data_IF_491939410810
#
_entry.id   IF_491939410810
#
_cell.length_a   1.000
_cell.length_b   1.000
_cell.length_c   1.000
_cell.angle_alpha   90.00
_cell.angle_beta   90.00
_cell.angle_gamma   90.00
#
_symmetry.space_group_name_H-M   'P 1'
#
loop_
_entity.id
_entity.type
_entity.pdbx_description
1 polymer ?
#
# COMPACT_ATOMS: atom_id res chain seq x y z
N UNK A 1 -18.32 23.94 2.78
CA UNK A 1 -17.23 22.87 2.94
C UNK A 1 -16.33 23.91 3.38
N UNK A 2 -15.66 24.17 4.87
CA UNK A 2 -14.70 24.82 5.40
C UNK A 2 -13.29 24.01 4.26
N UNK A 3 -12.25 24.89 4.23
CA UNK A 3 -11.30 24.54 3.68
C UNK A 3 -10.27 23.16 4.64
N UNK A 4 -10.66 23.62 6.27
CA UNK A 4 -10.19 22.57 7.02
C UNK A 4 -10.76 21.51 7.31
N UNK A 5 -12.09 21.65 6.80
CA UNK A 5 -12.83 19.82 6.92
C UNK A 5 -11.89 19.37 5.72
N UNK A 6 -11.80 19.73 5.13
CA UNK A 6 -11.08 18.93 2.91
C UNK A 6 -9.87 18.82 3.53
N UNK A 7 -9.16 19.62 4.17
CA UNK A 7 -7.84 18.96 4.39
C UNK A 7 -7.55 18.06 5.31
N UNK A 8 -8.35 17.68 6.15
CA UNK A 8 -8.61 16.64 7.39
C UNK A 8 -9.05 15.24 6.78
N UNK A 9 -9.91 15.93 5.87
CA UNK A 9 -10.36 14.23 4.89
C UNK A 9 -9.53 13.89 4.06
N UNK A 10 -8.67 15.13 3.31
CA UNK A 10 -8.05 14.92 2.52
C UNK A 10 -6.44 14.08 2.61
N UNK A 11 -6.16 14.06 4.09
CA UNK A 11 -4.77 13.39 4.91
C UNK A 11 -5.33 11.79 4.94
N UNK A 12 -6.89 11.59 5.25
CA UNK A 12 -7.37 10.14 5.69
C UNK A 12 -7.30 9.71 3.76
N UNK A 13 -8.10 10.51 2.80
CA UNK A 13 -7.93 9.81 1.38
C UNK A 13 -7.05 9.70 0.91
N UNK A 14 -5.82 10.72 1.15
CA UNK A 14 -4.22 10.58 0.62
C UNK A 14 -4.07 9.36 1.03
N UNK A 15 -4.09 8.79 2.17
CA UNK A 15 -3.50 7.78 2.97
C UNK A 15 -4.04 6.14 1.65
N UNK A 16 -5.73 6.62 1.49
CA UNK A 16 -5.95 5.43 0.91
C UNK A 16 -5.89 5.26 -0.53
N UNK A 17 -5.60 6.70 -1.20
CA UNK A 17 -5.29 6.41 -2.50
C UNK A 17 -3.21 6.50 -2.55
N UNK A 18 -2.62 6.56 -1.80
CA UNK A 18 -1.32 6.11 -1.49
C UNK A 18 -0.91 4.48 -1.71
N UNK A 19 -2.38 4.15 -0.37
CA UNK A 19 -1.95 2.71 -0.50
C UNK A 19 -2.89 1.65 -1.82
N UNK A 20 -3.42 2.63 -2.20
CA UNK A 20 -3.83 1.84 -3.43
C UNK A 20 -2.87 2.14 -4.82
N UNK A 21 -2.08 2.98 -4.64
CA UNK A 21 -0.81 3.39 -5.78
C UNK A 21 0.12 2.28 -5.14
N UNK A 22 0.42 1.72 -3.84
CA UNK A 22 1.25 0.67 -3.61
C UNK A 22 0.53 -0.11 -3.89
N UNK A 23 -0.82 -0.92 -4.29
CA UNK A 23 -0.99 -2.26 -4.63
C UNK A 23 -1.36 -2.54 -6.16
N UNK A 24 -1.30 -0.80 -6.55
CA UNK A 24 -1.06 -1.29 -8.28
C UNK A 24 0.29 -1.66 -8.83
N UNK A 25 1.11 -0.86 -7.96
CA UNK A 25 2.92 -0.97 -8.44
C UNK A 25 2.98 -2.59 -7.99
N UNK A 26 2.27 -3.19 -6.85
CA UNK A 26 2.60 -4.88 -6.40
C UNK A 26 2.16 -5.37 -7.45
N UNK A 27 0.58 -4.92 -8.24
CA UNK A 27 0.34 -5.71 -8.74
C UNK A 27 0.83 -5.73 -10.36
N UNK A 28 1.99 -4.92 -10.81
CA UNK A 28 2.63 -4.97 -12.12
C UNK A 28 3.77 -5.28 -11.52
N UNK A 29 3.95 -6.07 -10.55
CA UNK A 29 5.26 -7.03 -9.94
C UNK A 29 5.32 -7.77 -9.43
N UNK A 30 4.99 -9.05 -10.09
CA UNK A 30 4.47 -10.55 -9.19
C UNK A 30 5.47 -10.91 -8.66
N UNK A 31 6.95 -10.84 -8.81
CA UNK A 31 7.37 -11.37 -8.40
C UNK A 31 7.97 -10.75 -6.81
N UNK A 32 7.10 -9.77 -6.85
CA UNK A 32 7.57 -8.76 -5.84
C UNK A 32 8.40 -7.60 -5.75
N UNK A 33 8.67 -6.93 -4.58
CA UNK A 33 9.36 -5.43 -4.69
C UNK A 33 9.79 -5.70 -3.47
N UNK A 34 11.07 -5.08 -2.95
CA UNK A 34 11.59 -4.56 -1.45
C UNK A 34 11.02 -3.22 -1.27
N UNK A 35 10.88 -2.86 0.10
CA UNK A 35 10.46 -1.83 0.64
C UNK A 35 11.50 -0.62 -0.28
N UNK A 36 12.45 -0.70 -0.59
CA UNK A 36 12.99 0.64 -0.96
C UNK A 36 12.72 0.79 -2.22
N UNK A 37 12.87 -0.31 -3.06
CA UNK A 37 12.31 -0.31 -4.57
C UNK A 37 10.92 0.63 -5.13
N UNK A 38 9.28 0.13 -3.95
CA UNK A 38 8.71 0.69 -3.82
C UNK A 38 8.73 1.76 -3.15
N UNK A 39 9.21 2.06 -2.20
CA UNK A 39 9.86 3.86 -2.36
C UNK A 39 9.76 4.58 -3.53
N UNK A 40 11.15 3.94 -4.54
CA UNK A 40 11.05 4.84 -5.32
C UNK A 40 10.51 5.38 -6.64
N UNK A 41 9.49 4.32 -6.91
CA UNK A 41 8.43 3.86 -7.77
C UNK A 41 6.88 5.14 -7.28
N UNK A 42 6.59 4.66 -6.00
CA UNK A 42 5.84 5.86 -5.23
C UNK A 42 6.38 6.93 -5.03
N UNK A 43 7.40 7.31 -4.95
CA UNK A 43 8.10 8.91 -4.53
C UNK A 43 7.52 9.18 -2.90
N UNK A 44 7.59 8.53 -2.15
CA UNK A 44 7.12 8.49 -0.64
C UNK A 44 8.46 8.06 0.48
N UNK A 45 8.41 9.10 1.40
CA UNK A 45 9.32 8.89 2.08
C UNK A 45 9.50 7.67 2.66
N UNK A 46 10.27 6.83 2.82
CA UNK A 46 10.71 5.36 3.64
C UNK A 46 9.97 5.18 4.28
N UNK A 47 10.10 5.79 5.74
CA UNK A 47 8.90 5.65 6.59
C UNK A 47 7.74 5.68 6.44
N UNK A 48 6.90 6.58 5.76
CA UNK A 48 5.19 6.55 5.06
C UNK A 48 5.60 5.32 4.39
N UNK A 49 6.56 4.80 3.23
CA UNK A 49 5.85 3.36 2.89
C UNK A 49 5.64 2.26 3.82
N UNK A 50 7.10 2.06 4.49
CA UNK A 50 6.95 1.25 6.12
C UNK A 50 5.96 0.92 6.80
N UNK A 51 5.32 2.04 7.03
CA UNK A 51 3.67 2.06 7.87
C UNK A 51 2.53 1.83 7.00
N UNK A 52 2.86 2.21 5.77
CA UNK A 52 1.69 2.00 4.97
C UNK A 52 1.61 0.36 4.84
N UNK A 53 3.00 -0.17 4.37
CA UNK A 53 3.20 -1.80 4.25
C UNK A 53 2.63 -2.43 5.31
N UNK A 54 2.88 -2.03 6.46
CA UNK A 54 2.95 -2.76 7.38
C UNK A 54 1.02 -2.56 7.70
N UNK A 55 0.68 -1.81 7.67
CA UNK A 55 -1.23 -1.71 7.84
C UNK A 55 -1.40 -2.32 7.07
N UNK A 56 -1.10 -2.57 5.35
CA UNK A 56 -1.92 -3.47 4.61
C UNK A 56 -1.16 -4.64 4.72
N UNK A 57 -0.06 -5.18 5.18
CA UNK A 57 0.22 -6.43 5.82
C UNK A 57 -0.97 -6.71 7.29
N UNK A 58 -1.22 -6.06 8.17
CA UNK A 58 -1.88 -6.17 8.61
C UNK A 58 -3.59 -7.17 8.28
N UNK A 59 -3.89 -6.50 7.48
CA UNK A 59 -5.18 -6.11 6.81
C UNK A 59 -5.09 -7.51 5.49
N UNK A 60 -4.00 -8.51 5.57
CA UNK A 60 -4.01 -8.94 4.32
C UNK A 60 -3.98 -8.35 3.49
N UNK A 61 -3.85 -7.33 2.62
CA UNK A 61 -3.92 -6.90 1.27
C UNK A 61 -2.52 -6.69 0.86
N UNK A 62 -1.19 -7.15 1.31
CA UNK A 62 0.02 -7.12 1.25
C UNK A 62 0.84 -8.34 2.17
N UNK A 63 1.47 -9.11 1.31
CA UNK A 63 2.27 -10.10 2.27
C UNK A 63 3.59 -10.16 1.51
N UNK A 64 4.62 -10.44 2.48
CA UNK A 64 6.10 -10.34 2.24
C UNK A 64 6.64 -11.63 3.05
N UNK A 65 7.72 -12.04 2.42
CA UNK A 65 8.58 -12.90 2.59
C UNK A 65 9.46 -12.83 4.10
N UNK A 66 9.37 -12.22 4.68
CA UNK A 66 10.02 -11.31 6.20
C UNK A 66 10.23 -10.16 6.20
N UNK A 67 11.20 -9.98 7.40
CA UNK A 67 10.71 -8.61 7.87
C UNK A 67 10.89 -7.30 6.40
N UNK A 68 11.81 -7.59 5.53
CA UNK A 68 12.32 -6.27 4.69
C UNK A 68 11.58 -6.94 3.03
N UNK A 69 10.47 -8.11 3.11
CA UNK A 69 10.19 -8.05 2.06
C UNK A 69 11.00 -9.33 1.27
N UNK A 70 10.57 -9.54 -0.04
CA UNK A 70 9.85 -8.63 -1.12
C UNK A 70 8.67 -8.83 -1.08
N UNK A 71 7.61 -7.77 -0.74
CA UNK A 71 6.86 -7.47 -1.06
C UNK A 71 6.07 -7.68 -2.00
N UNK A 72 4.49 -8.73 -2.03
CA UNK A 72 3.53 -8.64 -3.51
C UNK A 72 2.05 -8.27 -2.71
N UNK A 73 1.14 -8.42 -3.41
CA UNK A 73 0.34 -8.92 -3.06
C UNK A 73 -0.59 -9.50 -2.19
N UNK A 74 -1.32 -9.52 -1.32
CA UNK A 74 -1.67 -10.53 -0.31
C UNK A 74 -3.04 -11.29 -0.77
N UNK A 75 -2.97 -11.91 0.27
CA UNK A 75 -4.14 -12.95 0.01
C UNK A 75 -5.77 -12.23 0.19
N UNK A 76 -6.21 -11.63 0.89
CA UNK A 76 -7.30 -10.92 0.50
C UNK A 76 -7.70 -10.39 -0.86
N UNK A 77 -6.57 -9.96 -1.75
CA UNK A 77 -6.55 -9.53 -2.81
C UNK A 77 -7.49 -10.10 -3.52
N UNK A 78 -7.15 -11.35 -3.57
CA UNK A 78 -7.76 -12.64 -4.20
C UNK A 78 -9.28 -12.73 -3.74
N UNK A 79 -9.33 -12.94 -2.51
CA UNK A 79 -10.42 -13.21 -1.95
C UNK A 79 -11.93 -11.86 -2.17
N UNK A 80 -11.09 -10.94 -2.35
CA UNK A 80 -12.32 -10.01 -2.55
C UNK A 80 -13.16 -9.94 -4.07
N UNK A 81 -11.82 -10.19 -4.93
CA UNK A 81 -12.20 -10.50 -6.44
C UNK A 81 -12.59 -11.11 -6.58
N UNK A 82 -12.32 -12.66 -6.11
CA UNK A 82 -13.51 -13.60 -6.29
C UNK A 82 -15.07 -14.28 -5.53
N UNK A 83 -15.16 -12.87 -4.67
CA UNK A 83 -16.16 -12.89 -3.98
C UNK A 83 -17.73 -12.23 -5.13
N UNK A 84 -17.17 -11.42 -6.16
CA UNK A 84 -17.80 -11.06 -6.82
C UNK A 84 -18.45 -12.03 -7.93
#
# INVERSE_FOLDING_TARGET
MSAEEQDTRSGGIQVIARAAELLRVLQAHPGGLSQAEIGERVGMARSTVSRILNALEDEGLVASRGARGPYRLGPEITRMATTV
#
